data_IF_965683963968
#
_entry.id   IF_965683963968
#
_cell.length_a   1.000
_cell.length_b   1.000
_cell.length_c   1.000
_cell.angle_alpha   90.00
_cell.angle_beta   90.00
_cell.angle_gamma   90.00
#
_symmetry.space_group_name_H-M   'P 1'
#
loop_
_entity.id
_entity.type
_entity.pdbx_description
1 polymer ?
#
# COMPACT_ATOMS: atom_id res chain seq x y z
N UNK A 1 -7.84 -20.75 -41.01
CA UNK A 1 -7.14 -20.71 -40.44
C UNK A 1 -7.24 -19.25 -39.60
N UNK A 2 -7.64 -18.48 -38.69
CA UNK A 2 -7.94 -17.36 -38.45
C UNK A 2 -6.44 -16.78 -38.37
N UNK A 3 -6.05 -15.23 -39.05
CA UNK A 3 -4.80 -14.47 -38.93
C UNK A 3 -5.01 -13.86 -37.25
N UNK A 4 -4.78 -14.54 -36.17
CA UNK A 4 -4.25 -13.67 -35.01
C UNK A 4 -3.57 -12.66 -35.89
N UNK A 5 -3.75 -11.16 -35.60
CA UNK A 5 -2.72 -10.06 -36.06
C UNK A 5 -2.02 -10.43 -34.36
N UNK A 6 -0.52 -10.64 -34.97
CA UNK A 6 0.07 -9.98 -34.54
C UNK A 6 0.29 -8.48 -33.96
N UNK A 7 0.17 -8.96 -32.44
CA UNK A 7 0.03 -7.66 -31.75
C UNK A 7 1.62 -7.22 -31.81
N UNK A 8 2.30 -6.08 -32.15
CA UNK A 8 3.51 -5.27 -32.60
C UNK A 8 4.05 -5.34 -30.99
N UNK A 9 5.40 -5.86 -31.35
CA UNK A 9 6.50 -5.19 -30.21
C UNK A 9 6.39 -4.62 -29.84
N UNK A 10 6.06 -3.62 -30.00
CA UNK A 10 6.07 -1.68 -29.18
C UNK A 10 5.15 -1.55 -28.30
N UNK A 11 3.98 -2.08 -28.53
CA UNK A 11 2.43 -2.20 -27.80
C UNK A 11 3.01 -2.96 -26.52
N UNK A 12 3.65 -4.30 -26.52
CA UNK A 12 3.88 -4.69 -25.22
C UNK A 12 5.47 -4.05 -24.49
N UNK A 13 5.75 -4.04 -25.41
CA UNK A 13 7.06 -3.02 -24.38
C UNK A 13 6.62 -1.66 -23.98
N UNK A 14 5.74 -0.76 -24.37
CA UNK A 14 5.42 0.47 -23.95
C UNK A 14 4.55 -0.16 -22.67
N UNK A 15 3.54 -0.83 -22.96
CA UNK A 15 2.59 -1.44 -21.95
C UNK A 15 3.61 -2.40 -20.39
N UNK A 16 4.92 -2.89 -20.34
CA UNK A 16 5.67 -3.35 -19.83
C UNK A 16 6.23 -2.45 -19.31
N UNK A 17 6.58 -0.99 -20.01
CA UNK A 17 7.72 0.33 -19.45
C UNK A 17 6.68 0.61 -18.66
N UNK A 18 5.41 0.83 -18.99
CA UNK A 18 4.17 1.64 -17.96
C UNK A 18 4.41 0.80 -17.06
N UNK A 19 4.45 -0.30 -16.98
CA UNK A 19 3.61 -1.60 -15.95
C UNK A 19 5.48 -1.29 -14.96
N UNK A 20 6.53 -1.25 -15.48
CA UNK A 20 7.37 -1.51 -14.75
C UNK A 20 7.35 -0.06 -14.10
N UNK A 21 7.40 1.28 -14.36
CA UNK A 21 7.47 2.19 -13.93
C UNK A 21 6.01 1.98 -12.75
N UNK A 22 4.98 1.56 -13.06
CA UNK A 22 3.71 1.33 -12.32
C UNK A 22 4.43 0.62 -10.65
N UNK A 23 5.13 -0.65 -10.98
CA UNK A 23 5.63 -1.36 -10.09
C UNK A 23 6.42 -0.82 -9.20
N UNK A 24 7.42 -0.20 -9.39
CA UNK A 24 8.10 0.61 -8.66
C UNK A 24 7.33 1.95 -8.21
N UNK A 25 5.82 2.78 -8.24
CA UNK A 25 5.22 3.58 -7.99
C UNK A 25 4.24 2.68 -7.22
N UNK A 26 4.35 1.41 -7.27
CA UNK A 26 3.39 0.55 -6.09
C UNK A 26 3.48 0.87 -4.32
N UNK A 27 4.05 1.60 -4.33
CA UNK A 27 4.65 1.78 -2.78
C UNK A 27 4.60 1.16 -2.03
N UNK A 28 5.58 0.10 -2.73
CA UNK A 28 6.15 -1.17 -1.80
C UNK A 28 7.79 -0.39 -0.99
N UNK A 29 8.18 0.50 -1.69
CA UNK A 29 9.12 1.05 -1.49
C UNK A 29 8.86 1.94 -0.28
N UNK A 30 7.62 2.90 -0.03
CA UNK A 30 6.86 3.24 0.70
C UNK A 30 6.79 2.88 2.12
N UNK A 31 6.10 1.66 1.68
CA UNK A 31 6.21 0.45 2.77
C UNK A 31 6.65 0.21 2.95
N UNK A 32 7.98 -0.49 2.80
CA UNK A 32 9.30 -0.94 3.15
C UNK A 32 9.59 0.74 4.41
N UNK A 33 9.86 1.51 3.91
CA UNK A 33 10.20 2.85 4.78
C UNK A 33 9.52 2.77 6.03
N UNK A 34 8.32 2.77 5.75
CA UNK A 34 7.11 2.67 7.03
C UNK A 34 7.41 1.54 8.49
N UNK A 35 7.47 0.38 7.51
CA UNK A 35 7.45 -0.26 7.95
C UNK A 35 9.28 -0.23 9.13
N UNK A 36 10.10 0.00 8.35
CA UNK A 36 11.03 0.01 9.15
C UNK A 36 11.11 1.26 10.03
N UNK A 37 10.61 2.37 10.06
CA UNK A 37 10.11 3.17 10.77
C UNK A 37 9.41 3.10 11.65
N UNK A 38 8.58 1.89 11.83
CA UNK A 38 7.94 1.47 12.97
C UNK A 38 8.52 0.40 13.91
N UNK A 39 9.77 0.14 12.99
CA UNK A 39 10.46 -0.95 13.92
C UNK A 39 9.55 -2.18 13.48
N UNK A 40 9.40 -2.57 12.71
CA UNK A 40 8.85 -3.79 12.11
C UNK A 40 9.43 -4.61 11.38
N UNK A 41 9.69 -5.82 10.86
CA UNK A 41 10.21 -6.95 9.83
C UNK A 41 9.51 -6.43 8.53
N UNK A 42 10.65 -5.96 7.44
CA UNK A 42 10.44 -5.92 6.21
C UNK A 42 9.83 -7.43 5.10
N UNK A 43 10.29 -8.25 5.82
CA UNK A 43 10.39 -10.00 5.27
C UNK A 43 9.18 -10.87 5.74
N UNK A 44 8.62 -10.13 6.88
CA UNK A 44 7.50 -11.06 7.73
C UNK A 44 6.57 -11.34 7.05
N UNK A 45 5.20 -11.53 7.98
CA UNK A 45 4.08 -11.78 7.49
C UNK A 45 3.09 -10.80 7.89
N UNK A 46 3.22 -9.87 8.83
CA UNK A 46 3.15 -8.81 8.74
C UNK A 46 3.33 -7.79 7.37
N UNK A 47 4.31 -7.39 7.14
CA UNK A 47 4.88 -6.71 5.52
C UNK A 47 4.05 -7.54 5.02
N UNK A 48 4.28 -9.01 4.44
CA UNK A 48 3.28 -9.82 3.56
C UNK A 48 1.98 -8.94 3.23
N UNK A 49 1.06 -8.92 4.81
CA UNK A 49 -0.33 -8.34 4.99
C UNK A 49 -0.40 -7.21 4.49
N UNK A 50 0.14 -6.31 5.11
CA UNK A 50 0.36 -4.92 4.48
C UNK A 50 0.18 -4.90 2.79
N UNK A 51 1.44 -5.66 2.43
CA UNK A 51 1.27 -5.47 0.95
C UNK A 51 -0.20 -6.01 0.24
N UNK A 52 -1.10 -6.91 0.97
CA UNK A 52 -2.07 -6.91 0.48
C UNK A 52 -3.37 -6.38 0.46
N UNK A 53 -3.23 -5.65 1.88
CA UNK A 53 -4.27 -4.70 2.54
C UNK A 53 -3.84 -3.58 0.94
N UNK A 54 -2.46 -3.30 0.61
CA UNK A 54 -2.30 -2.35 -0.33
C UNK A 54 -2.71 -2.79 -1.74
N UNK A 55 -2.51 -3.97 -2.49
CA UNK A 55 -3.03 -4.45 -3.22
C UNK A 55 -4.50 -4.66 -3.57
N UNK A 56 -5.36 -4.34 -2.34
CA UNK A 56 -6.49 -4.79 -2.74
C UNK A 56 -7.33 -3.43 -3.26
N UNK A 57 -6.24 -2.52 -2.06
CA UNK A 57 -7.05 -0.99 -2.18
C UNK A 57 -6.61 -0.50 -3.66
N UNK A 58 -5.53 -1.34 -3.77
CA UNK A 58 -5.44 -0.71 -5.60
C UNK A 58 -6.38 -1.71 -6.49
N UNK A 59 -7.08 -2.34 -6.05
CA UNK A 59 -8.25 -3.22 -7.19
C UNK A 59 -9.54 -2.42 -6.91
N UNK A 60 -9.90 -1.75 -6.01
CA UNK A 60 -10.95 -1.20 -5.57
C UNK A 60 -10.99 0.17 -6.49
N UNK A 61 -12.19 0.58 -7.61
CA UNK A 61 -11.86 1.61 -7.93
C UNK A 61 -12.08 2.98 -7.45
N UNK A 62 -12.82 2.85 -6.13
CA UNK A 62 -12.94 4.33 -5.49
C UNK A 62 -11.70 4.59 -5.18
N UNK A 63 -10.52 3.90 -4.88
CA UNK A 63 -9.18 4.30 -4.17
C UNK A 63 -8.22 3.58 -4.88
N UNK A 64 -8.22 3.21 -6.40
CA UNK A 64 -7.41 3.20 -7.46
C UNK A 64 -6.60 4.70 -7.69
N UNK A 65 -7.35 5.59 -7.44
CA UNK A 65 -6.39 6.51 -7.65
C UNK A 65 -6.17 7.48 -6.28
N UNK A 66 -6.43 7.29 -5.28
CA UNK A 66 -5.59 7.49 -3.56
C UNK A 66 -4.30 7.37 -3.90
N UNK A 67 -3.80 8.41 -3.34
CA UNK A 67 -2.35 8.47 -3.20
C UNK A 67 -1.70 7.24 -2.74
N UNK A 68 -1.18 6.90 -3.56
CA UNK A 68 -0.24 5.60 -2.75
C UNK A 68 0.67 5.46 -1.46
N UNK A 69 0.97 7.11 -0.99
CA UNK A 69 1.92 7.23 0.80
C UNK A 69 0.86 6.57 1.41
N UNK A 70 -0.60 7.25 1.40
CA UNK A 70 -1.62 7.01 1.77
C UNK A 70 -2.24 5.81 2.00
N UNK A 71 -2.50 4.97 1.04
CA UNK A 71 -2.42 3.82 0.90
C UNK A 71 -1.39 2.62 1.95
N UNK A 72 0.08 2.63 2.01
CA UNK A 72 0.91 2.44 2.20
C UNK A 72 0.75 2.93 3.92
N UNK A 73 0.81 3.99 4.61
CA UNK A 73 0.30 4.36 5.72
C UNK A 73 -0.79 3.64 6.13
N UNK A 74 -1.77 3.96 5.30
CA UNK A 74 -2.61 2.93 6.26
C UNK A 74 -2.71 1.37 6.02
N UNK A 75 -2.12 0.80 5.55
CA UNK A 75 -1.59 -0.38 5.47
C UNK A 75 -0.85 -0.69 7.00
N UNK A 76 0.55 -0.03 7.15
CA UNK A 76 0.76 0.14 8.04
C UNK A 76 0.39 0.23 9.68
N UNK A 77 -0.77 1.40 9.12
CA UNK A 77 -1.94 1.68 10.58
C UNK A 77 -2.34 0.46 10.92
N UNK A 78 -3.47 -0.13 9.76
CA UNK A 78 -4.34 -1.40 9.91
C UNK A 78 -3.03 -2.48 10.81
N UNK A 79 -2.10 -2.81 9.83
CA UNK A 79 -1.31 -3.71 10.28
C UNK A 79 -1.00 -3.67 12.06
N UNK A 80 -0.35 -2.97 12.73
CA UNK A 80 -0.15 -1.88 13.48
C UNK A 80 -1.31 -2.16 15.22
N UNK A 81 -2.79 -1.90 14.39
CA UNK A 81 -3.75 -2.15 15.26
C UNK A 81 -3.99 -3.17 15.23
N UNK A 82 -3.81 -4.30 14.10
CA UNK A 82 -4.33 -5.95 14.69
C UNK A 82 -3.18 -6.30 15.83
N UNK A 83 -2.43 -5.68 15.53
CA UNK A 83 -0.96 -6.43 16.90
C UNK A 83 -0.94 -5.09 17.83
N UNK A 84 -1.31 -4.62 18.04
CA UNK A 84 -1.19 -3.33 19.30
C UNK A 84 -1.00 -3.84 20.91
N UNK A 85 -1.68 -5.20 20.99
CA UNK A 85 -1.11 -5.77 22.06
C UNK A 85 0.14 -6.66 21.95
N UNK A 86 0.81 -5.91 21.34
CA UNK A 86 2.31 -6.94 20.77
C UNK A 86 2.90 -6.02 20.55
N UNK A 87 2.71 -4.42 20.29
CA UNK A 87 3.48 -3.57 20.23
C UNK A 87 3.95 -2.48 21.32
N UNK A 88 5.07 -1.49 21.56
CA UNK A 88 5.56 -0.77 22.45
C UNK A 88 4.74 0.38 22.03
N UNK A 89 4.01 0.96 22.56
CA UNK A 89 3.92 3.07 22.27
C UNK A 89 2.71 2.80 21.16
N UNK A 90 2.21 4.23 20.76
CA UNK A 90 0.97 4.42 20.15
C UNK A 90 1.16 3.41 18.87
N UNK A 91 -0.37 3.39 18.16
CA UNK A 91 -0.43 2.94 16.74
C UNK A 91 0.31 3.66 15.88
N UNK A 92 0.53 5.26 15.64
CA UNK A 92 1.00 5.71 15.23
C UNK A 92 1.99 6.46 16.13
N UNK A 93 3.33 6.79 15.46
CA UNK A 93 4.35 7.58 16.30
C UNK A 93 5.15 8.68 15.47
N UNK A 94 5.05 9.51 16.23
CA UNK A 94 6.11 10.91 15.82
C UNK A 94 6.76 10.62 14.32
N UNK A 95 7.56 9.35 14.22
CA UNK A 95 8.37 9.15 13.31
C UNK A 95 7.73 8.61 11.96
N UNK A 96 6.35 8.02 12.59
CA UNK A 96 5.65 7.12 10.96
C UNK A 96 5.03 9.17 10.76
N UNK A 97 4.24 10.02 11.45
CA UNK A 97 4.06 10.98 11.05
C UNK A 97 5.23 11.91 9.78
N UNK A 98 6.57 11.87 10.26
CA UNK A 98 7.44 12.27 9.52
C UNK A 98 7.72 11.81 8.31
N UNK A 99 8.08 10.29 8.21
CA UNK A 99 8.13 9.35 7.15
C UNK A 99 6.63 9.73 6.10
N UNK A 100 5.92 9.47 6.77
CA UNK A 100 4.72 9.33 5.60
C UNK A 100 3.96 10.75 5.35
N UNK A 101 4.45 11.87 6.35
CA UNK A 101 3.38 13.12 6.05
C UNK A 101 2.02 13.22 6.41
N UNK A 102 1.71 12.20 6.98
CA UNK A 102 0.34 11.71 7.18
C UNK A 102 -0.25 11.79 8.77
N UNK A 103 -0.80 12.27 9.22
CA UNK A 103 -1.24 12.59 10.58
C UNK A 103 -2.56 11.11 11.07
N UNK A 104 -1.99 10.52 11.98
CA UNK A 104 -3.57 9.81 12.70
C UNK A 104 -4.64 10.19 12.61
N UNK A 105 -5.43 11.04 12.88
CA UNK A 105 -6.09 11.60 12.44
C UNK A 105 -7.14 11.40 11.17
N UNK A 106 -6.05 11.70 10.30
CA UNK A 106 -6.13 11.31 8.28
C UNK A 106 -6.35 9.82 8.30
N UNK A 107 -5.64 8.96 9.18
CA UNK A 107 -5.87 7.42 8.89
C UNK A 107 -7.15 7.17 9.58
N UNK A 108 -7.31 7.61 10.64
CA UNK A 108 -8.76 7.14 11.35
C UNK A 108 -10.34 7.74 10.61
N UNK A 109 -10.42 8.88 9.35
CA UNK A 109 -10.85 9.88 9.14
C UNK A 109 -11.20 8.77 7.82
N UNK A 110 -10.01 8.52 7.16
CA UNK A 110 -9.85 7.34 5.97
C UNK A 110 -10.15 6.28 5.97
N UNK A 111 -9.70 5.20 7.16
CA UNK A 111 -10.44 4.26 7.28
C UNK A 111 -11.83 3.72 7.41
N UNK A 112 -12.95 5.18 8.01
CA UNK A 112 -14.14 5.02 8.15
C UNK A 112 -14.86 5.74 6.70
N UNK A 113 -13.98 6.23 5.93
CA UNK A 113 -14.61 6.78 4.56
C UNK A 113 -14.23 5.66 3.73
N UNK A 114 -12.89 4.73 3.80
CA UNK A 114 -12.73 3.90 2.15
C UNK A 114 -12.99 2.74 2.77
N UNK A 115 -13.98 2.46 3.33
CA UNK A 115 -15.01 0.97 4.11
C UNK A 115 -13.83 0.11 3.98
N UNK A 116 -12.31 0.09 4.20
CA UNK A 116 -11.05 -0.97 4.54
C UNK A 116 -11.76 -1.78 5.86
N UNK A 117 -12.88 -1.49 6.61
CA UNK A 117 -13.60 -2.25 7.20
C UNK A 117 -14.43 -3.57 6.84
N UNK A 118 -14.34 -3.31 5.38
CA UNK A 118 -14.79 -4.98 5.01
C UNK A 118 -13.80 -5.79 4.39
N UNK A 119 -12.27 -5.32 4.68
CA UNK A 119 -11.54 -6.13 4.71
C UNK A 119 -10.94 -7.02 5.80
N UNK A 120 -11.37 -6.49 7.38
CA UNK A 120 -10.95 -6.90 8.42
C UNK A 120 -11.78 -7.60 9.24
#
# INVERSE_FOLDING_TARGET
MDDIPDDPPHTQAKVMKRVAVDISVCGIECLDGLFTAAGMDTHGRLFSFAKYLMFLSLCDIDLAACDVRLLAATGVYITRKTIQGQIAGRIWSTALVGQSSVSESALESGMTTLRMQRLM
#
